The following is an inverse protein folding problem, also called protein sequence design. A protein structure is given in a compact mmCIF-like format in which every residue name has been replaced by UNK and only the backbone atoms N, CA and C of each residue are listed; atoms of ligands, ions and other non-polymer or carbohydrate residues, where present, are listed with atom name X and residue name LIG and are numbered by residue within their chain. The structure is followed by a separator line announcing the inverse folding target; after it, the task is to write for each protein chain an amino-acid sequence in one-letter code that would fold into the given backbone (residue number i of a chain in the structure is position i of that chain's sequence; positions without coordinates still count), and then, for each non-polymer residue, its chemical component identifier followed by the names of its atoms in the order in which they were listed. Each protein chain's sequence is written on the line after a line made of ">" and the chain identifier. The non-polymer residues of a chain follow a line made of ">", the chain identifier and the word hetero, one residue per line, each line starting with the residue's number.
data_IF_840285409659
#
_entry.id   IF_840285409659
#
_cell.length_a   1.000
_cell.length_b   1.000
_cell.length_c   1.000
_cell.angle_alpha   90.00
_cell.angle_beta   90.00
_cell.angle_gamma   90.00
#
_symmetry.space_group_name_H-M   'P 1'
#
loop_
_entity.id
_entity.type
_entity.pdbx_description
1 polymer ?
#
# COMPACT_ATOMS: atom_id res chain seq x y z
N UNK A 1 -11.30 -5.44 -3.36
CA UNK A 1 -11.42 -5.81 -2.22
C UNK A 1 -10.68 -4.26 -1.71
N UNK A 2 -11.47 -3.60 -0.69
CA UNK A 2 -10.82 -2.67 0.01
C UNK A 2 -9.78 -2.29 0.63
N UNK A 3 -8.79 -1.48 1.08
CA UNK A 3 -7.77 -1.24 1.91
C UNK A 3 -8.12 -1.95 3.25
N UNK A 4 -9.54 -1.49 3.91
CA UNK A 4 -10.11 -2.19 5.23
C UNK A 4 -10.04 -3.63 5.66
N UNK A 5 -10.44 -4.40 4.55
CA UNK A 5 -9.90 -5.94 4.01
C UNK A 5 -8.77 -6.58 4.33
N UNK A 6 -7.72 -5.69 3.64
CA UNK A 6 -6.61 -5.91 3.89
C UNK A 6 -5.77 -5.76 5.47
N UNK A 7 -6.28 -4.65 5.77
CA UNK A 7 -6.25 -4.36 7.23
C UNK A 7 -6.25 -5.41 7.86
N UNK A 8 -7.34 -6.26 8.16
CA UNK A 8 -8.47 -6.24 8.57
C UNK A 8 -7.74 -7.81 8.48
N UNK A 9 -7.32 -8.29 7.30
CA UNK A 9 -6.38 -9.80 7.09
C UNK A 9 -5.26 -9.77 7.76
N UNK A 10 -4.68 -8.98 7.93
CA UNK A 10 -3.25 -8.74 8.07
C UNK A 10 -3.27 -8.47 9.87
N UNK A 11 -4.40 -7.84 10.55
CA UNK A 11 -4.94 -7.82 11.88
C UNK A 11 -4.13 -6.04 12.00
N UNK A 12 -4.07 -5.54 10.98
CA UNK A 12 -3.89 -3.73 11.42
C UNK A 12 -4.93 -2.83 11.76
N UNK A 13 -4.61 -2.72 13.40
CA UNK A 13 -6.18 -2.03 13.83
C UNK A 13 -5.71 -0.40 13.85
N UNK A 14 -5.09 0.05 13.19
CA UNK A 14 -4.67 1.19 12.86
C UNK A 14 -5.45 2.18 12.25
N UNK A 15 -6.00 3.46 12.81
CA UNK A 15 -6.40 4.54 12.76
C UNK A 15 -6.35 5.34 11.29
N UNK A 16 -6.49 5.02 9.80
CA UNK A 16 -6.42 5.65 8.45
C UNK A 16 -7.76 6.58 8.05
N UNK A 17 -7.92 7.59 7.58
CA UNK A 17 -8.57 8.41 6.67
C UNK A 17 -9.56 7.16 6.17
N UNK A 18 -11.24 7.36 6.32
CA UNK A 18 -12.24 6.81 5.87
C UNK A 18 -12.17 6.19 4.22
N UNK A 19 -11.59 7.75 3.85
CA UNK A 19 -11.64 7.67 2.60
C UNK A 19 -10.52 6.33 1.98
N UNK A 20 -9.35 6.10 2.24
CA UNK A 20 -8.61 5.02 2.11
C UNK A 20 -8.78 3.88 2.79
N UNK A 21 -9.89 3.65 3.95
CA UNK A 21 -9.83 2.46 4.29
C UNK A 21 -11.24 2.14 2.52
N UNK A 22 -11.80 2.58 2.36
CA UNK A 22 -12.90 2.40 1.46
C UNK A 22 -12.49 2.63 0.06
N UNK A 23 -10.71 2.46 0.11
CA UNK A 23 -10.24 3.05 -1.51
C UNK A 23 -10.19 1.23 -1.61
N UNK A 24 -10.32 0.80 -2.93
CA UNK A 24 -10.10 -0.01 -3.72
C UNK A 24 -8.77 -0.77 -3.92
N UNK A 25 -8.14 -1.97 -3.27
CA UNK A 25 -6.98 -2.16 -3.76
C UNK A 25 -6.79 -3.99 -4.51
N UNK A 26 -6.30 -3.82 -5.38
CA UNK A 26 -6.29 -5.38 -6.21
C UNK A 26 -6.72 -6.31 -5.60
N UNK A 27 -6.97 -7.85 -5.42
CA UNK A 27 -6.74 -8.76 -4.79
C UNK A 27 -5.50 -9.37 -4.61
N UNK A 28 -4.35 -8.49 -5.62
CA UNK A 28 -2.90 -9.23 -5.11
C UNK A 28 -2.32 -9.05 -3.84
N UNK A 29 -2.73 -8.24 -2.99
CA UNK A 29 -2.21 -8.03 -1.87
C UNK A 29 -2.67 -9.01 -0.66
N UNK A 30 -3.23 -9.74 -0.62
CA UNK A 30 -3.58 -10.91 -0.03
C UNK A 30 -2.60 -12.07 0.65
N UNK A 31 -1.34 -12.06 -0.50
CA UNK A 31 -0.79 -13.34 -0.37
C UNK A 31 0.81 -13.24 -0.45
N UNK A 32 0.96 -11.66 0.90
CA UNK A 32 2.30 -11.30 1.06
C UNK A 32 2.49 -10.92 2.11
N UNK A 33 4.08 -10.88 2.44
CA UNK A 33 5.20 -10.81 3.67
C UNK A 33 4.61 -9.25 4.30
N UNK A 34 4.34 -9.45 5.59
CA UNK A 34 4.01 -7.97 6.26
C UNK A 34 5.18 -8.15 7.02
N UNK A 35 5.52 -7.62 7.40
CA UNK A 35 6.71 -6.63 8.19
C UNK A 35 6.52 -5.45 8.99
N UNK A 36 6.54 -5.82 10.40
CA UNK A 36 6.14 -4.30 10.92
C UNK A 36 7.61 -3.53 11.64
N UNK A 37 7.57 -2.36 11.41
CA UNK A 37 8.87 -1.46 12.29
C UNK A 37 7.87 -0.48 13.13
N UNK A 38 8.22 -0.68 14.45
CA UNK A 38 7.45 0.24 15.18
C UNK A 38 5.85 0.65 14.87
N UNK A 39 5.44 1.40 14.42
CA UNK A 39 4.25 2.01 14.04
C UNK A 39 4.27 2.06 12.66
N UNK A 40 4.91 1.57 11.58
CA UNK A 40 4.77 1.04 10.06
C UNK A 40 4.98 -0.06 10.04
N UNK A 41 4.04 -0.11 9.12
CA UNK A 41 3.72 -1.75 8.12
C UNK A 41 4.51 -1.68 6.90
N UNK A 42 4.93 -2.39 6.52
CA UNK A 42 5.58 -2.86 4.43
C UNK A 42 4.74 -4.48 4.53
N UNK A 43 3.92 -4.42 3.44
CA UNK A 43 3.11 -5.48 2.79
C UNK A 43 3.90 -5.98 1.45
N UNK A 44 4.32 -6.71 1.13
CA UNK A 44 5.39 -7.03 0.20
C UNK A 44 4.50 -8.45 -0.78
N UNK A 45 4.17 -8.13 -1.99
CA UNK A 45 3.86 -9.23 -3.06
C UNK A 45 4.46 -9.27 -4.14
N UNK A 46 4.81 -10.53 -4.57
CA UNK A 46 4.94 -10.67 -5.48
C UNK A 46 3.47 -11.57 -6.75
N UNK A 47 3.55 -10.65 -7.31
CA UNK A 47 2.54 -11.84 -8.47
C UNK A 47 2.91 -12.68 -9.62
N UNK A 48 1.99 -13.50 -10.57
CA UNK A 48 2.33 -14.04 -11.42
C UNK A 48 3.08 -13.74 -12.29
N UNK A 49 2.98 -12.28 -12.70
CA UNK A 49 3.61 -11.70 -13.38
C UNK A 49 4.59 -11.22 -13.23
N UNK A 50 5.45 -11.66 -12.26
CA UNK A 50 6.87 -10.99 -11.84
C UNK A 50 6.65 -9.48 -11.33
N UNK A 51 5.48 -9.21 -11.22
CA UNK A 51 5.31 -7.67 -10.41
C UNK A 51 5.30 -7.78 -9.23
N UNK A 52 6.51 -7.33 -8.22
CA UNK A 52 6.79 -6.97 -7.14
C UNK A 52 6.08 -5.90 -7.04
N UNK A 53 4.57 -5.74 -5.51
CA UNK A 53 4.32 -4.69 -5.03
C UNK A 53 4.70 -4.48 -3.82
N UNK A 54 5.22 -3.09 -3.25
CA UNK A 54 5.65 -3.11 -1.93
C UNK A 54 4.66 -1.68 -1.39
N UNK A 55 3.73 -2.65 -0.57
CA UNK A 55 2.75 -1.29 0.55
C UNK A 55 2.99 -1.10 1.53
N UNK A 56 3.35 0.59 1.69
CA UNK A 56 3.68 0.68 3.04
C UNK A 56 2.43 1.85 3.59
N UNK A 57 2.46 1.33 5.12
CA UNK A 57 1.58 2.05 6.02
C UNK A 57 1.82 2.60 7.14
N UNK A 58 1.85 4.00 7.08
CA UNK A 58 2.57 4.99 7.60
C UNK A 58 1.24 5.86 8.78
N UNK A 59 0.51 5.63 9.25
CA UNK A 59 -0.50 6.26 10.06
C UNK A 59 -0.37 7.53 9.98
N UNK A 60 0.62 7.96 10.72
CA UNK A 60 0.72 9.50 11.04
C UNK A 60 1.88 10.17 10.02
N UNK A 61 2.29 9.71 8.75
CA UNK A 61 3.23 10.33 8.03
C UNK A 61 1.96 11.26 7.18
N UNK A 62 2.18 12.39 6.44
CA UNK A 62 1.63 13.03 5.27
C UNK A 62 0.91 12.40 4.36
N UNK A 63 1.57 11.08 3.88
CA UNK A 63 0.86 9.78 2.86
C UNK A 63 1.20 9.14 3.81
N UNK A 64 0.04 8.50 4.34
CA UNK A 64 -0.65 7.52 5.41
C UNK A 64 -0.23 5.83 4.65
N UNK A 65 -0.62 6.36 3.44
CA UNK A 65 0.03 4.68 2.49
C UNK A 65 0.49 5.13 0.85
N UNK A 66 1.69 4.49 1.31
CA UNK A 66 2.30 4.27 -0.32
C UNK A 66 2.99 3.35 -0.99
N UNK A 67 2.38 3.26 -2.11
CA UNK A 67 2.62 1.99 -2.73
C UNK A 67 3.95 2.17 -4.32
N UNK A 68 4.63 1.14 -4.08
CA UNK A 68 5.84 1.07 -4.97
C UNK A 68 5.34 -0.14 -5.67
N UNK A 69 5.78 -0.46 -7.34
CA UNK A 69 5.41 -1.60 -7.92
C UNK A 69 6.70 -1.41 -8.82
N UNK A 70 7.43 -2.91 -8.85
CA UNK A 70 8.92 -2.99 -9.39
C UNK A 70 8.36 -4.20 -10.44
N UNK A 71 8.45 -3.60 -11.90
CA UNK A 71 7.49 -4.37 -13.17
C UNK A 71 8.93 -5.38 -13.42
N UNK A 72 8.53 -6.67 -14.58
CA UNK A 72 9.67 -7.22 -14.70
C UNK A 72 10.48 -6.80 -15.18
N UNK A 73 10.63 -5.65 -16.09
CA UNK A 73 11.51 -5.13 -16.49
C UNK A 73 12.08 -4.15 -16.08
N UNK A 74 12.03 -4.37 -14.69
CA UNK A 74 12.79 -3.67 -13.60
C UNK A 74 12.31 -1.91 -13.42
N UNK A 75 11.59 -1.13 -14.55
CA UNK A 75 11.08 0.05 -14.27
C UNK A 75 10.36 -0.06 -12.46
N UNK A 76 10.33 1.20 -11.86
CA UNK A 76 9.26 1.22 -10.70
C UNK A 76 8.71 2.35 -11.14
N UNK A 77 6.78 2.24 -10.61
CA UNK A 77 6.10 2.88 -10.38
C UNK A 77 5.34 2.75 -9.20
N UNK A 78 4.61 3.90 -8.91
CA UNK A 78 4.03 4.02 -7.40
C UNK A 78 2.86 4.95 -7.28
N UNK A 79 2.21 4.77 -6.25
CA UNK A 79 1.28 6.20 -6.15
C UNK A 79 1.76 6.65 -4.19
N UNK A 80 1.43 7.15 -3.75
CA UNK A 80 1.22 7.82 -2.66
C UNK A 80 -0.40 8.39 -2.13
N UNK A 81 -0.86 8.11 -1.13
CA UNK A 81 -2.27 8.69 -1.06
C UNK A 81 -1.97 9.22 0.03
N UNK A 82 -2.64 10.81 0.50
CA UNK A 82 -2.43 11.63 1.57
C UNK A 82 -3.33 11.59 2.64
N UNK A 83 -3.71 12.65 3.34
CA UNK A 83 -4.67 12.42 4.79
C UNK A 83 -6.42 12.36 4.35
N UNK A 84 -5.91 13.10 2.78
CA UNK A 84 -7.61 13.80 2.23
C UNK A 84 -7.88 13.37 1.08
N UNK A 85 -8.96 12.82 0.70
CA UNK A 85 -9.64 12.52 -0.49
C UNK A 85 -8.69 13.41 -1.60
N UNK A 86 -8.37 12.78 -2.80
CA UNK A 86 -8.02 13.38 -3.57
C UNK A 86 -6.23 14.04 -3.23
N UNK A 87 -5.86 13.79 -2.50
CA UNK A 87 -4.60 13.60 -2.35
C UNK A 87 -3.12 12.65 -2.96
N UNK A 88 -3.85 12.16 -3.80
CA UNK A 88 -2.96 10.65 -4.44
C UNK A 88 -2.15 11.54 -5.55
N UNK A 89 -0.94 11.13 -5.31
CA UNK A 89 0.32 11.61 -6.19
C UNK A 89 1.03 10.18 -6.96
N UNK A 90 1.31 10.03 -8.32
CA UNK A 90 1.67 9.55 -8.69
C UNK A 90 3.56 9.89 -8.59
N UNK A 91 4.48 8.22 -8.33
CA UNK A 91 5.67 8.40 -7.93
C UNK A 91 6.18 8.08 -9.70
N UNK A 92 6.21 9.52 -10.45
CA UNK A 92 7.40 8.77 -11.98
C UNK A 92 8.08 8.76 -11.54
N UNK A 93 9.10 9.32 -10.66
CA UNK A 93 10.96 9.18 -10.49
C UNK A 93 11.55 8.51 -9.50
N UNK A 94 11.93 7.31 -9.68
CA UNK A 94 12.29 6.18 -8.38
C UNK A 94 13.97 5.95 -9.92
#
# INVERSE_FOLDING_TARGET
>A
MILKDLLDYFNIGDNLPDYLLNHPFNEVFLDGDLTKDGNDYMIVVTTRQNVTHQMHIRPNDEFPVIIMSRLPNGNLNGMKFGQNDGDEKFIDDL
#
